data_IF_845034264237
#
_entry.id   IF_845034264237
#
_cell.length_a   1.000
_cell.length_b   1.000
_cell.length_c   1.000
_cell.angle_alpha   90.00
_cell.angle_beta   90.00
_cell.angle_gamma   90.00
#
_symmetry.space_group_name_H-M   'P 1'
#
loop_
_entity.id
_entity.type
_entity.pdbx_description
1 polymer ?
2 non-polymer ?
3 non-polymer ?
4 non-polymer ?
5 water ?
#
# COMPACT_ATOMS: atom_id res chain seq x y z
N UNK A 4 -12.74 16.92 -2.90
CA UNK A 4 -11.66 16.22 -2.17
C UNK A 4 -10.31 16.88 -2.36
N UNK A 5 -9.41 16.76 -1.37
CA UNK A 5 -8.08 17.34 -1.55
C UNK A 5 -7.26 16.42 -2.49
N UNK A 6 -6.03 16.79 -2.73
CA UNK A 6 -5.16 16.05 -3.64
C UNK A 6 -4.20 15.12 -2.88
N UNK A 7 -3.92 13.97 -3.54
CA UNK A 7 -3.12 12.93 -2.93
C UNK A 7 -1.83 12.73 -3.76
N UNK A 8 -0.74 12.50 -3.03
CA UNK A 8 0.51 12.13 -3.72
C UNK A 8 0.88 10.78 -3.16
N UNK A 9 1.08 9.80 -4.07
CA UNK A 9 1.56 8.50 -3.67
C UNK A 9 3.06 8.48 -4.09
N UNK A 10 3.93 8.00 -3.23
CA UNK A 10 5.35 7.89 -3.60
C UNK A 10 5.73 6.46 -3.28
N UNK A 11 6.18 5.68 -4.28
CA UNK A 11 6.52 4.31 -3.98
C UNK A 11 6.95 3.52 -5.23
N UNK A 12 7.00 2.23 -5.05
CA UNK A 12 7.52 1.33 -6.09
C UNK A 12 6.62 0.97 -7.25
N UNK A 13 7.31 0.56 -8.33
CA UNK A 13 6.65 -0.01 -9.50
C UNK A 13 7.42 -1.31 -9.78
N UNK A 14 6.73 -2.43 -9.83
CA UNK A 14 7.42 -3.69 -10.12
C UNK A 14 6.72 -4.40 -11.29
N UNK A 15 7.46 -5.26 -11.96
CA UNK A 15 6.93 -6.22 -12.92
C UNK A 15 6.72 -7.48 -12.12
N UNK A 16 5.45 -7.84 -11.85
CA UNK A 16 5.16 -9.03 -11.08
C UNK A 16 5.11 -10.28 -11.96
N UNK A 17 5.87 -11.28 -11.49
CA UNK A 17 5.82 -12.57 -12.22
C UNK A 17 5.15 -13.51 -11.24
N UNK A 18 3.95 -13.96 -11.56
CA UNK A 18 3.15 -14.70 -10.56
C UNK A 18 2.80 -16.11 -11.04
N UNK A 19 3.17 -17.11 -10.25
CA UNK A 19 2.88 -18.49 -10.56
C UNK A 19 1.93 -19.06 -9.50
N UNK A 20 0.83 -19.60 -9.96
CA UNK A 20 -0.15 -20.26 -9.09
C UNK A 20 0.30 -21.71 -8.97
N UNK A 21 0.29 -22.24 -7.76
CA UNK A 21 0.65 -23.63 -7.56
C UNK A 21 -0.25 -24.18 -6.43
N UNK A 22 -0.15 -25.48 -6.15
CA UNK A 22 -0.99 -26.01 -5.06
C UNK A 22 -0.41 -25.66 -3.71
N UNK A 23 0.84 -26.06 -3.47
CA UNK A 23 1.57 -25.74 -2.25
C UNK A 23 2.91 -25.09 -2.54
N UNK A 24 3.33 -24.18 -1.67
CA UNK A 24 4.63 -23.51 -1.87
C UNK A 24 5.75 -24.53 -1.80
N UNK A 25 6.79 -24.43 -2.62
CA UNK A 25 7.88 -25.37 -2.62
C UNK A 25 8.70 -25.28 -1.34
N UNK A 26 9.12 -26.41 -0.82
CA UNK A 26 10.01 -26.43 0.36
C UNK A 26 11.43 -26.46 -0.15
N UNK A 27 12.41 -26.16 0.71
CA UNK A 27 13.80 -26.09 0.33
C UNK A 27 14.30 -27.27 -0.47
N UNK A 28 14.94 -27.00 -1.61
CA UNK A 28 15.52 -27.96 -2.51
C UNK A 28 14.52 -28.66 -3.39
N UNK A 29 13.26 -28.28 -3.30
CA UNK A 29 12.21 -28.87 -4.10
C UNK A 29 11.82 -28.04 -5.32
N UNK A 30 11.36 -28.74 -6.35
CA UNK A 30 10.78 -28.11 -7.53
C UNK A 30 9.30 -28.49 -7.56
N UNK A 31 8.42 -27.50 -7.73
CA UNK A 31 6.99 -27.78 -7.76
C UNK A 31 6.44 -27.30 -9.12
N UNK A 32 5.59 -28.10 -9.73
CA UNK A 32 5.01 -27.74 -11.02
C UNK A 32 3.75 -26.94 -10.77
N UNK A 33 3.75 -25.69 -11.25
CA UNK A 33 2.65 -24.79 -11.03
C UNK A 33 1.65 -24.84 -12.18
N UNK A 34 0.63 -23.99 -12.08
CA UNK A 34 -0.31 -23.99 -13.21
C UNK A 34 -0.17 -22.63 -13.90
N UNK A 35 -1.10 -21.76 -13.68
CA UNK A 35 -1.21 -20.47 -14.31
C UNK A 35 0.00 -19.57 -14.07
N UNK A 36 0.39 -18.86 -15.11
CA UNK A 36 1.54 -17.96 -14.99
C UNK A 36 1.17 -16.62 -15.62
N UNK A 37 1.50 -15.53 -14.94
CA UNK A 37 1.20 -14.22 -15.50
C UNK A 37 2.27 -13.20 -15.24
N UNK A 38 2.55 -12.31 -16.19
CA UNK A 38 3.38 -11.16 -15.90
C UNK A 38 2.44 -9.93 -15.87
N UNK A 39 2.46 -9.15 -14.80
CA UNK A 39 1.53 -8.01 -14.76
C UNK A 39 2.21 -6.85 -14.05
N UNK A 40 1.74 -5.62 -14.20
CA UNK A 40 2.33 -4.51 -13.44
C UNK A 40 1.91 -4.60 -11.98
N UNK A 41 2.77 -4.22 -11.06
CA UNK A 41 2.53 -4.31 -9.64
C UNK A 41 3.43 -3.33 -8.86
N UNK A 42 3.85 -3.73 -7.67
CA UNK A 42 4.61 -2.82 -6.81
C UNK A 42 3.64 -2.29 -5.72
N UNK A 43 4.04 -2.20 -4.46
CA UNK A 43 3.10 -1.60 -3.48
C UNK A 43 2.76 -0.17 -3.80
N UNK A 44 3.70 0.65 -4.32
CA UNK A 44 3.41 2.01 -4.69
C UNK A 44 2.31 2.03 -5.76
N UNK A 45 2.58 1.36 -6.88
CA UNK A 45 1.66 1.44 -8.02
C UNK A 45 0.29 0.84 -7.66
N UNK A 46 0.31 -0.21 -6.86
CA UNK A 46 -0.97 -0.84 -6.47
C UNK A 46 -1.81 0.14 -5.61
N UNK A 47 -1.18 0.79 -4.67
CA UNK A 47 -1.88 1.86 -3.88
C UNK A 47 -2.25 3.04 -4.73
N UNK A 48 -1.40 3.50 -5.68
CA UNK A 48 -1.80 4.57 -6.58
C UNK A 48 -3.01 4.17 -7.41
N UNK A 49 -3.04 2.90 -7.86
CA UNK A 49 -4.18 2.45 -8.67
C UNK A 49 -5.43 2.32 -7.79
N UNK A 50 -5.25 1.80 -6.59
CA UNK A 50 -6.43 1.71 -5.68
C UNK A 50 -7.01 3.10 -5.42
N UNK A 51 -6.18 4.12 -5.22
CA UNK A 51 -6.65 5.49 -5.03
C UNK A 51 -7.27 6.04 -6.29
N UNK A 52 -6.62 5.93 -7.44
CA UNK A 52 -7.16 6.49 -8.67
C UNK A 52 -8.45 5.79 -9.07
N UNK A 53 -8.54 4.49 -8.93
CA UNK A 53 -9.76 3.80 -9.41
C UNK A 53 -10.92 4.10 -8.44
N UNK A 54 -10.61 4.25 -7.14
CA UNK A 54 -11.69 4.55 -6.20
C UNK A 54 -12.10 6.00 -6.19
N UNK A 55 -11.53 6.92 -6.94
CA UNK A 55 -11.99 8.30 -7.05
C UNK A 55 -11.07 9.37 -6.54
N UNK A 56 -9.83 9.01 -6.09
CA UNK A 56 -8.94 10.08 -5.60
C UNK A 56 -8.46 11.01 -6.68
N UNK A 57 -7.97 12.19 -6.29
CA UNK A 57 -7.30 13.12 -7.19
C UNK A 57 -5.80 12.86 -6.92
N UNK A 58 -5.18 11.93 -7.66
CA UNK A 58 -3.85 11.42 -7.23
C UNK A 58 -2.76 11.55 -8.28
N UNK A 59 -1.54 11.84 -7.84
CA UNK A 59 -0.32 11.94 -8.66
C UNK A 59 0.67 10.96 -8.04
N UNK A 60 1.56 10.35 -8.86
CA UNK A 60 2.39 9.27 -8.32
C UNK A 60 3.86 9.60 -8.61
N UNK A 61 4.68 9.62 -7.58
CA UNK A 61 6.12 9.85 -7.68
C UNK A 61 6.74 8.45 -7.63
N UNK A 62 7.43 8.06 -8.74
CA UNK A 62 7.96 6.71 -8.79
C UNK A 62 9.07 6.71 -9.87
N UNK A 63 9.82 5.63 -9.89
CA UNK A 63 10.84 5.49 -10.94
C UNK A 63 10.70 4.10 -11.57
N UNK A 64 10.71 4.11 -12.90
CA UNK A 64 10.71 2.84 -13.65
C UNK A 64 12.03 2.75 -14.44
N UNK A 65 12.32 1.55 -14.98
CA UNK A 65 13.58 1.47 -15.79
C UNK A 65 13.15 1.83 -17.22
N UNK A 66 14.09 1.72 -18.19
CA UNK A 66 13.65 1.92 -19.57
C UNK A 66 13.67 0.63 -20.36
N UNK A 67 13.49 -0.48 -19.66
CA UNK A 67 13.21 -1.78 -20.27
C UNK A 67 11.80 -1.62 -20.89
N UNK A 68 11.32 -2.66 -21.55
CA UNK A 68 10.01 -2.55 -22.23
C UNK A 68 8.86 -2.35 -21.26
N UNK A 69 8.90 -3.09 -20.17
CA UNK A 69 7.81 -2.97 -19.19
C UNK A 69 7.83 -1.60 -18.55
N UNK A 70 8.99 -0.98 -18.34
CA UNK A 70 9.10 0.36 -17.82
C UNK A 70 8.50 1.41 -18.74
N UNK A 71 8.68 1.18 -20.04
CA UNK A 71 8.19 2.12 -21.04
C UNK A 71 6.71 1.91 -21.34
N UNK A 72 6.06 0.89 -20.84
CA UNK A 72 4.67 0.58 -21.05
C UNK A 72 3.79 0.85 -19.81
N UNK A 73 4.43 0.87 -18.64
CA UNK A 73 3.69 1.00 -17.37
C UNK A 73 3.13 2.38 -17.14
N UNK A 74 3.77 3.48 -17.54
CA UNK A 74 3.16 4.78 -17.33
C UNK A 74 1.87 4.96 -18.10
N UNK A 75 1.85 4.43 -19.33
CA UNK A 75 0.66 4.51 -20.15
C UNK A 75 -0.45 3.72 -19.48
N UNK A 76 -0.11 2.59 -18.86
CA UNK A 76 -1.18 1.83 -18.23
C UNK A 76 -1.70 2.61 -17.01
N UNK A 77 -0.75 3.07 -16.19
CA UNK A 77 -1.17 3.80 -14.98
C UNK A 77 -1.96 5.06 -15.30
N UNK A 78 -1.62 5.84 -16.32
CA UNK A 78 -2.45 7.01 -16.65
C UNK A 78 -3.92 6.66 -16.82
N UNK A 79 -4.28 5.47 -17.30
CA UNK A 79 -5.67 5.10 -17.50
C UNK A 79 -6.38 4.80 -16.21
N UNK A 80 -5.65 4.72 -15.09
CA UNK A 80 -6.30 4.47 -13.79
C UNK A 80 -6.56 5.80 -13.06
N UNK A 81 -6.69 6.89 -13.79
CA UNK A 81 -6.88 8.22 -13.23
C UNK A 81 -5.71 8.67 -12.35
N UNK A 82 -4.49 8.36 -12.78
CA UNK A 82 -3.30 8.71 -12.00
C UNK A 82 -2.52 9.70 -12.86
N UNK A 83 -2.09 10.80 -12.24
CA UNK A 83 -1.27 11.78 -12.93
C UNK A 83 0.15 11.18 -12.89
N UNK A 84 0.66 10.75 -14.04
CA UNK A 84 1.96 10.06 -14.06
C UNK A 84 3.09 10.98 -14.43
N UNK A 85 2.86 12.31 -14.35
CA UNK A 85 3.93 13.28 -14.57
C UNK A 85 5.16 13.03 -13.73
N UNK A 86 5.06 12.72 -12.45
CA UNK A 86 6.21 12.48 -11.61
C UNK A 86 6.69 11.03 -11.60
N UNK A 87 6.29 10.22 -12.58
CA UNK A 87 6.90 8.90 -12.72
C UNK A 87 8.10 9.10 -13.68
N UNK A 88 9.29 8.94 -13.11
CA UNK A 88 10.48 9.14 -13.95
C UNK A 88 10.94 7.81 -14.59
N UNK A 89 11.53 7.89 -15.78
CA UNK A 89 12.06 6.69 -16.46
C UNK A 89 13.57 6.80 -16.34
N UNK A 90 14.26 5.85 -15.75
CA UNK A 90 15.66 5.88 -15.41
C UNK A 90 16.44 5.18 -16.55
N UNK A 91 17.23 5.96 -17.32
CA UNK A 91 17.92 5.26 -18.42
C UNK A 91 19.04 4.38 -17.89
N UNK A 92 19.21 3.24 -18.59
CA UNK A 92 20.31 2.33 -18.23
C UNK A 92 19.93 1.41 -17.09
N UNK A 93 18.65 1.37 -16.69
CA UNK A 93 18.23 0.55 -15.56
C UNK A 93 16.94 -0.22 -15.89
N UNK A 94 16.72 -1.32 -15.16
CA UNK A 94 15.50 -2.10 -15.41
C UNK A 94 14.49 -1.89 -14.26
N UNK A 95 13.25 -2.03 -14.67
CA UNK A 95 12.16 -1.86 -13.64
C UNK A 95 12.27 -2.89 -12.56
N UNK A 96 11.89 -2.52 -11.32
CA UNK A 96 11.90 -3.45 -10.18
C UNK A 96 11.11 -4.71 -10.56
N UNK A 97 11.41 -5.86 -9.94
CA UNK A 97 10.75 -7.12 -10.27
C UNK A 97 10.21 -7.76 -9.01
N UNK A 98 9.09 -8.48 -9.07
CA UNK A 98 8.64 -9.31 -7.98
C UNK A 98 8.47 -10.73 -8.56
N UNK A 99 8.87 -11.74 -7.85
CA UNK A 99 8.61 -13.15 -8.14
C UNK A 99 7.66 -13.62 -7.02
N UNK A 100 6.49 -14.07 -7.47
CA UNK A 100 5.41 -14.38 -6.54
C UNK A 100 4.84 -15.78 -6.75
N UNK A 101 4.65 -16.52 -5.69
CA UNK A 101 3.95 -17.82 -5.75
C UNK A 101 2.60 -17.61 -5.03
N UNK A 102 1.53 -18.12 -5.62
CA UNK A 102 0.20 -18.03 -4.98
C UNK A 102 -0.30 -19.47 -4.77
N UNK A 103 -0.56 -19.90 -3.52
CA UNK A 103 -0.97 -21.28 -3.34
C UNK A 103 -2.45 -21.52 -3.54
N UNK A 104 -2.82 -22.80 -3.37
CA UNK A 104 -4.19 -23.26 -3.61
C UNK A 104 -5.21 -22.58 -2.71
N UNK A 105 -4.80 -22.20 -1.49
CA UNK A 105 -5.65 -21.42 -0.61
C UNK A 105 -5.65 -19.94 -0.88
N UNK A 106 -4.81 -19.42 -1.80
CA UNK A 106 -4.88 -18.00 -2.09
C UNK A 106 -3.88 -17.17 -1.28
N UNK A 107 -2.99 -17.84 -0.57
CA UNK A 107 -1.93 -17.15 0.13
C UNK A 107 -0.77 -16.93 -0.87
N UNK A 108 0.10 -15.99 -0.55
CA UNK A 108 1.22 -15.76 -1.48
C UNK A 108 2.52 -15.60 -0.73
N UNK A 109 3.65 -15.74 -1.45
CA UNK A 109 4.96 -15.45 -0.90
C UNK A 109 5.61 -14.54 -1.97
N UNK A 110 6.29 -13.48 -1.59
CA UNK A 110 6.84 -12.56 -2.60
C UNK A 110 8.30 -12.26 -2.32
N UNK A 111 9.14 -12.24 -3.37
CA UNK A 111 10.53 -11.85 -3.27
C UNK A 111 10.72 -10.71 -4.28
N UNK A 112 11.24 -9.56 -3.87
CA UNK A 112 11.39 -8.44 -4.79
C UNK A 112 12.87 -8.08 -5.02
N UNK A 113 13.06 -7.43 -6.17
CA UNK A 113 14.38 -6.89 -6.56
C UNK A 113 14.12 -5.42 -6.85
N UNK A 114 14.80 -4.52 -6.16
CA UNK A 114 14.50 -3.10 -6.32
C UNK A 114 14.58 -2.54 -7.71
N UNK A 115 15.72 -2.86 -8.39
CA UNK A 115 15.90 -2.27 -9.74
C UNK A 115 15.80 -0.77 -9.71
N UNK A 116 15.14 -0.11 -10.65
CA UNK A 116 15.02 1.31 -10.78
C UNK A 116 14.25 1.96 -9.62
N UNK A 117 13.55 1.18 -8.82
CA UNK A 117 12.88 1.82 -7.66
C UNK A 117 13.95 2.40 -6.74
N UNK A 118 15.14 1.74 -6.70
CA UNK A 118 16.24 2.31 -5.92
C UNK A 118 16.79 3.63 -6.42
N UNK A 119 16.43 4.19 -7.54
CA UNK A 119 16.85 5.44 -8.07
C UNK A 119 15.91 6.57 -7.63
N UNK A 120 14.80 6.19 -6.96
CA UNK A 120 13.94 7.29 -6.45
C UNK A 120 14.65 7.82 -5.20
N UNK A 121 15.40 8.90 -5.36
CA UNK A 121 16.31 9.39 -4.35
C UNK A 121 15.78 10.63 -3.65
N UNK A 122 16.51 11.08 -2.62
CA UNK A 122 16.21 12.35 -1.96
C UNK A 122 16.23 13.50 -2.92
N UNK A 123 17.09 13.51 -3.94
CA UNK A 123 17.12 14.59 -4.92
C UNK A 123 15.89 14.59 -5.82
N UNK A 124 15.36 13.43 -6.16
CA UNK A 124 14.14 13.38 -6.96
C UNK A 124 12.96 13.78 -6.05
N UNK A 125 13.02 13.47 -4.77
CA UNK A 125 11.95 13.91 -3.83
C UNK A 125 11.92 15.43 -3.73
N UNK A 126 13.13 15.99 -3.61
CA UNK A 126 13.33 17.42 -3.43
C UNK A 126 12.85 18.17 -4.64
N UNK A 127 12.99 17.61 -5.84
CA UNK A 127 12.39 18.13 -7.06
C UNK A 127 10.87 18.10 -7.04
N UNK A 128 10.23 17.36 -6.14
CA UNK A 128 8.76 17.35 -6.05
C UNK A 128 8.29 18.10 -4.80
N UNK A 129 9.13 18.93 -4.19
CA UNK A 129 8.78 19.64 -2.96
C UNK A 129 7.47 20.41 -3.04
N UNK A 130 7.25 21.19 -4.08
CA UNK A 130 6.01 21.96 -4.21
C UNK A 130 4.78 21.06 -4.34
N UNK A 131 4.94 19.98 -5.12
CA UNK A 131 3.83 19.02 -5.29
C UNK A 131 3.46 18.42 -3.96
N UNK A 132 4.42 18.02 -3.14
CA UNK A 132 4.15 17.42 -1.85
C UNK A 132 3.57 18.48 -0.90
N UNK A 133 4.13 19.66 -0.92
CA UNK A 133 3.69 20.76 -0.05
C UNK A 133 2.24 21.17 -0.31
N UNK A 134 1.83 21.17 -1.56
CA UNK A 134 0.49 21.50 -2.01
C UNK A 134 -0.53 20.38 -1.86
N UNK A 135 -0.09 19.15 -1.65
CA UNK A 135 -1.03 18.05 -1.47
C UNK A 135 -1.71 18.04 -0.09
N UNK A 136 -2.86 17.37 -0.03
CA UNK A 136 -3.53 17.23 1.26
C UNK A 136 -2.95 16.01 1.96
N UNK A 137 -2.49 15.00 1.17
CA UNK A 137 -1.98 13.81 1.86
C UNK A 137 -0.87 13.16 0.97
N UNK A 138 0.01 12.48 1.62
CA UNK A 138 1.15 11.79 0.99
C UNK A 138 1.09 10.36 1.47
N UNK A 139 0.97 9.37 0.57
CA UNK A 139 0.91 7.98 0.98
C UNK A 139 2.15 7.21 0.52
N UNK A 140 2.85 6.54 1.42
CA UNK A 140 4.10 5.86 1.07
C UNK A 140 4.17 4.49 1.69
N UNK A 141 5.08 3.63 1.13
CA UNK A 141 5.31 2.29 1.60
C UNK A 141 6.87 2.12 1.78
N UNK A 142 7.33 0.90 1.96
CA UNK A 142 8.76 0.70 2.26
C UNK A 142 9.46 -0.13 1.16
N UNK A 143 8.99 0.07 -0.06
CA UNK A 143 9.63 -0.49 -1.25
C UNK A 143 10.41 0.58 -2.01
N UNK A 144 10.60 1.73 -1.39
CA UNK A 144 11.39 2.86 -1.89
C UNK A 144 12.48 3.14 -0.85
N UNK A 145 13.61 3.69 -1.26
CA UNK A 145 14.72 3.92 -0.31
C UNK A 145 14.23 4.66 0.95
N UNK A 146 14.69 4.20 2.10
CA UNK A 146 14.32 4.81 3.39
C UNK A 146 14.62 6.28 3.41
N UNK A 147 15.76 6.69 2.80
CA UNK A 147 16.12 8.10 2.79
C UNK A 147 15.11 8.95 2.02
N UNK A 148 14.56 8.39 0.94
CA UNK A 148 13.57 9.18 0.18
C UNK A 148 12.24 9.26 0.94
N UNK A 149 11.85 8.19 1.56
CA UNK A 149 10.64 8.18 2.39
C UNK A 149 10.75 9.27 3.47
N UNK A 150 11.93 9.28 4.13
CA UNK A 150 12.24 10.32 5.11
C UNK A 150 12.27 11.69 4.53
N UNK A 151 12.88 11.91 3.36
CA UNK A 151 12.89 13.24 2.77
C UNK A 151 11.44 13.71 2.49
N UNK A 152 10.61 12.77 2.01
CA UNK A 152 9.26 13.22 1.64
C UNK A 152 8.39 13.46 2.86
N UNK A 153 8.53 12.64 3.88
CA UNK A 153 7.79 12.80 5.13
C UNK A 153 8.13 14.16 5.74
N UNK A 154 9.41 14.54 5.68
CA UNK A 154 9.79 15.87 6.20
C UNK A 154 9.16 17.02 5.47
N UNK A 155 9.13 17.03 4.13
CA UNK A 155 8.49 18.07 3.35
C UNK A 155 6.98 18.13 3.67
N UNK A 156 6.38 16.93 3.74
CA UNK A 156 4.94 16.91 4.04
C UNK A 156 4.71 17.49 5.44
N UNK A 157 5.46 17.02 6.41
CA UNK A 157 5.34 17.49 7.79
C UNK A 157 5.41 19.01 7.88
N UNK A 158 6.39 19.63 7.23
CA UNK A 158 6.54 21.06 7.22
C UNK A 158 5.33 21.79 6.64
N UNK A 159 4.65 21.22 5.65
CA UNK A 159 3.58 21.91 4.96
C UNK A 159 2.20 21.46 5.38
N UNK A 160 2.07 20.71 6.45
CA UNK A 160 0.77 20.25 6.93
C UNK A 160 0.07 19.29 5.97
N UNK A 161 0.89 18.56 5.21
CA UNK A 161 0.40 17.50 4.33
C UNK A 161 0.35 16.25 5.17
N UNK A 162 -0.77 15.55 5.21
CA UNK A 162 -0.92 14.35 6.01
C UNK A 162 0.08 13.29 5.53
N UNK A 163 0.78 12.69 6.46
CA UNK A 163 1.70 11.60 6.06
C UNK A 163 1.10 10.27 6.46
N UNK A 164 0.78 9.47 5.43
CA UNK A 164 0.24 8.14 5.64
C UNK A 164 1.34 7.12 5.24
N UNK A 165 1.71 6.28 6.16
CA UNK A 165 2.77 5.31 5.83
C UNK A 165 2.25 3.90 6.01
N UNK A 166 2.33 3.07 4.96
CA UNK A 166 1.98 1.65 5.08
C UNK A 166 3.35 1.01 5.23
N UNK A 167 3.76 0.57 6.41
CA UNK A 167 5.13 0.18 6.70
C UNK A 167 5.48 -1.21 6.26
N UNK A 168 5.33 -1.46 4.95
CA UNK A 168 5.46 -2.75 4.33
C UNK A 168 6.42 -2.66 3.16
N UNK A 169 7.27 -3.67 2.97
CA UNK A 169 7.40 -4.79 3.84
C UNK A 169 8.05 -4.37 5.17
N UNK A 170 7.87 -5.24 6.15
CA UNK A 170 8.32 -5.04 7.51
C UNK A 170 9.81 -4.75 7.65
N UNK A 171 10.13 -3.79 8.49
CA UNK A 171 11.47 -3.43 8.93
C UNK A 171 11.35 -2.43 10.09
N UNK A 172 12.41 -2.32 10.88
CA UNK A 172 12.37 -1.34 11.96
C UNK A 172 12.62 0.01 11.33
N UNK A 173 12.08 1.09 11.89
CA UNK A 173 12.26 2.42 11.32
C UNK A 173 12.79 3.33 12.40
N UNK A 174 13.59 4.31 12.02
CA UNK A 174 14.15 5.27 12.95
C UNK A 174 13.02 6.10 13.55
N UNK A 175 13.19 6.51 14.80
CA UNK A 175 12.24 7.38 15.49
C UNK A 175 12.07 8.69 14.76
N UNK A 176 13.13 9.16 14.08
CA UNK A 176 13.04 10.37 13.31
C UNK A 176 11.93 10.26 12.24
N UNK A 177 11.83 9.10 11.59
CA UNK A 177 10.79 8.95 10.57
C UNK A 177 9.42 8.75 11.25
N UNK A 178 9.33 7.89 12.24
CA UNK A 178 8.03 7.64 12.89
C UNK A 178 7.37 8.88 13.46
N UNK A 179 8.16 9.87 13.91
CA UNK A 179 7.66 11.13 14.44
C UNK A 179 7.01 12.02 13.39
N UNK A 180 7.27 11.79 12.11
CA UNK A 180 6.71 12.53 11.03
C UNK A 180 5.44 11.85 10.47
N UNK A 181 5.07 10.67 10.94
CA UNK A 181 3.93 9.98 10.31
C UNK A 181 2.62 10.36 11.03
N UNK A 182 1.56 10.66 10.27
CA UNK A 182 0.27 10.95 10.88
C UNK A 182 -0.65 9.75 10.97
N UNK A 183 -0.63 8.90 9.93
CA UNK A 183 -1.44 7.71 9.85
C UNK A 183 -0.49 6.52 9.53
N UNK A 184 -0.50 5.49 10.34
CA UNK A 184 0.38 4.34 10.04
C UNK A 184 -0.50 3.12 9.93
N UNK A 185 -0.28 2.26 8.92
CA UNK A 185 -1.10 1.07 8.71
C UNK A 185 -0.39 -0.26 8.61
N UNK A 186 0.22 -0.72 9.73
CA UNK A 186 0.87 -1.99 9.77
C UNK A 186 -0.11 -3.15 9.76
N UNK A 187 0.39 -4.28 9.28
CA UNK A 187 -0.31 -5.55 9.48
C UNK A 187 0.24 -6.10 10.80
N UNK A 188 -0.14 -7.29 11.23
CA UNK A 188 0.35 -7.76 12.55
C UNK A 188 1.85 -7.97 12.60
N UNK A 189 2.43 -8.52 11.53
CA UNK A 189 3.88 -8.72 11.47
C UNK A 189 4.66 -7.43 11.57
N UNK A 190 4.22 -6.40 10.85
CA UNK A 190 4.85 -5.09 10.84
C UNK A 190 4.74 -4.39 12.17
N UNK A 191 3.57 -4.52 12.83
CA UNK A 191 3.37 -3.90 14.14
C UNK A 191 4.38 -4.47 15.14
N UNK A 192 4.59 -5.76 15.05
CA UNK A 192 5.57 -6.43 15.92
C UNK A 192 6.98 -5.97 15.61
N UNK A 193 7.27 -5.90 14.28
CA UNK A 193 8.63 -5.45 13.93
C UNK A 193 8.85 -4.04 14.42
N UNK A 194 7.84 -3.16 14.42
CA UNK A 194 8.03 -1.78 14.78
C UNK A 194 8.05 -1.50 16.27
N UNK A 195 7.36 -2.33 17.05
CA UNK A 195 7.22 -2.12 18.47
C UNK A 195 7.82 -3.22 19.33
N UNK A 196 7.93 -4.43 18.80
CA UNK A 196 8.37 -5.57 19.59
C UNK A 196 7.22 -6.32 20.25
N UNK A 197 5.98 -5.92 20.00
CA UNK A 197 4.83 -6.59 20.59
C UNK A 197 4.11 -7.46 19.58
N UNK A 198 4.09 -8.76 19.78
CA UNK A 198 3.37 -9.67 18.90
C UNK A 198 1.88 -9.36 19.00
N UNK A 199 1.18 -9.28 17.88
CA UNK A 199 -0.24 -8.95 17.88
C UNK A 199 -1.06 -10.15 17.42
N UNK A 200 -1.76 -10.76 18.37
CA UNK A 200 -2.59 -11.92 18.07
C UNK A 200 -4.03 -11.67 18.53
N UNK A 201 -4.28 -10.56 19.21
CA UNK A 201 -5.63 -10.23 19.62
C UNK A 201 -5.81 -8.73 19.74
N UNK A 202 -7.00 -8.29 20.13
CA UNK A 202 -7.30 -6.88 20.28
C UNK A 202 -6.57 -6.23 21.45
N UNK A 203 -6.20 -7.03 22.44
CA UNK A 203 -5.46 -6.56 23.60
C UNK A 203 -4.02 -6.28 23.18
N UNK A 204 -3.42 -7.20 22.44
CA UNK A 204 -2.07 -6.97 21.92
C UNK A 204 -2.08 -5.80 20.93
N UNK A 205 -3.11 -5.71 20.09
CA UNK A 205 -3.20 -4.59 19.15
C UNK A 205 -3.20 -3.26 19.87
N UNK A 206 -3.94 -3.15 21.01
CA UNK A 206 -3.91 -1.87 21.71
C UNK A 206 -2.51 -1.62 22.27
N UNK A 207 -1.82 -2.63 22.75
CA UNK A 207 -0.48 -2.47 23.30
C UNK A 207 0.47 -1.91 22.24
N UNK A 208 0.49 -2.56 21.08
CA UNK A 208 1.35 -2.14 19.96
C UNK A 208 1.00 -0.76 19.45
N UNK A 209 -0.30 -0.46 19.35
CA UNK A 209 -0.78 0.86 18.98
C UNK A 209 -0.26 1.95 19.91
N UNK A 210 -0.23 1.64 21.22
CA UNK A 210 0.25 2.64 22.18
C UNK A 210 1.72 2.98 22.00
N UNK A 211 2.55 2.00 21.68
CA UNK A 211 3.98 2.29 21.42
C UNK A 211 4.08 3.26 20.25
N UNK A 212 3.33 2.94 19.18
CA UNK A 212 3.33 3.82 18.00
C UNK A 212 2.79 5.19 18.32
N UNK A 213 1.74 5.31 19.18
CA UNK A 213 1.28 6.64 19.55
C UNK A 213 2.38 7.38 20.33
N UNK A 214 3.10 6.66 21.15
CA UNK A 214 4.26 7.13 21.90
C UNK A 214 5.42 7.57 21.01
N UNK A 215 5.42 7.20 19.73
CA UNK A 215 6.44 7.63 18.78
C UNK A 215 6.00 8.91 18.07
N UNK A 216 4.79 9.41 18.32
CA UNK A 216 4.34 10.64 17.70
C UNK A 216 3.19 10.39 16.71
N UNK A 217 2.80 9.15 16.53
CA UNK A 217 1.78 8.86 15.50
C UNK A 217 0.35 8.82 16.09
N UNK A 218 -0.43 9.79 15.67
CA UNK A 218 -1.80 9.96 16.14
C UNK A 218 -2.77 8.87 15.73
N UNK A 219 -2.78 8.53 14.43
CA UNK A 219 -3.72 7.49 13.99
C UNK A 219 -2.99 6.21 13.62
N UNK A 220 -3.29 5.15 14.38
CA UNK A 220 -2.71 3.84 14.19
C UNK A 220 -3.79 2.85 13.79
N UNK A 221 -3.58 2.27 12.59
CA UNK A 221 -4.52 1.26 12.09
C UNK A 221 -3.76 -0.04 11.92
N UNK A 222 -3.98 -1.01 12.79
CA UNK A 222 -3.29 -2.31 12.70
C UNK A 222 -4.25 -3.27 12.01
N UNK A 223 -3.93 -3.68 10.80
CA UNK A 223 -4.78 -4.60 10.06
C UNK A 223 -4.62 -6.02 10.59
N UNK A 224 -5.73 -6.75 10.66
CA UNK A 224 -5.84 -8.04 11.31
C UNK A 224 -6.34 -9.13 10.36
N UNK A 225 -5.99 -9.07 9.08
CA UNK A 225 -6.42 -10.06 8.11
C UNK A 225 -7.94 -10.11 7.96
N UNK A 226 -8.55 -11.28 8.15
CA UNK A 226 -9.99 -11.45 8.01
C UNK A 226 -10.76 -10.88 9.21
N UNK A 227 -10.05 -10.54 10.26
CA UNK A 227 -10.61 -9.94 11.45
C UNK A 227 -10.74 -8.43 11.37
N UNK A 228 -10.41 -7.80 10.25
CA UNK A 228 -10.62 -6.37 10.09
C UNK A 228 -9.42 -5.54 10.55
N UNK A 229 -9.66 -4.48 11.31
CA UNK A 229 -8.59 -3.59 11.72
C UNK A 229 -8.81 -3.04 13.13
N UNK A 230 -7.73 -2.93 13.86
CA UNK A 230 -7.75 -2.24 15.16
C UNK A 230 -7.49 -0.77 14.83
N UNK A 231 -8.49 0.07 15.01
CA UNK A 231 -8.34 1.50 14.75
C UNK A 231 -8.11 2.26 16.04
N UNK A 232 -7.01 3.02 16.12
CA UNK A 232 -6.69 3.76 17.33
C UNK A 232 -6.28 5.19 17.04
N UNK A 233 -7.00 6.16 17.65
CA UNK A 233 -6.66 7.55 17.47
C UNK A 233 -6.27 8.14 18.82
N UNK A 234 -5.01 8.52 18.94
CA UNK A 234 -4.35 9.04 20.11
C UNK A 234 -4.78 8.33 21.38
N UNK A 235 -4.67 7.00 21.39
CA UNK A 235 -5.03 6.18 22.52
C UNK A 235 -6.36 5.45 22.50
N UNK A 236 -7.45 6.05 22.04
CA UNK A 236 -8.75 5.37 22.04
C UNK A 236 -8.89 4.46 20.81
N UNK A 237 -9.08 3.16 21.06
CA UNK A 237 -9.21 2.20 19.99
C UNK A 237 -10.41 1.29 19.94
N UNK A 238 -10.70 0.80 18.73
CA UNK A 238 -11.80 -0.10 18.48
C UNK A 238 -11.51 -0.97 17.26
N UNK A 239 -12.13 -2.14 17.22
CA UNK A 239 -11.99 -3.05 16.11
C UNK A 239 -13.12 -2.77 15.12
N UNK A 240 -12.77 -2.63 13.84
CA UNK A 240 -13.74 -2.44 12.77
C UNK A 240 -13.61 -3.70 11.91
N UNK A 241 -14.59 -4.59 11.98
CA UNK A 241 -14.54 -5.84 11.23
C UNK A 241 -14.53 -5.56 9.74
N UNK A 242 -13.98 -6.49 8.97
CA UNK A 242 -14.00 -6.37 7.52
C UNK A 242 -15.25 -7.08 7.00
N UNK A 243 -15.35 -7.32 5.69
CA UNK A 243 -16.52 -8.03 5.17
C UNK A 243 -16.23 -9.52 5.01
N UNK A 244 -17.24 -10.37 5.25
CA UNK A 244 -17.05 -11.81 5.11
C UNK A 244 -17.20 -12.19 3.64
N UNK A 245 -16.10 -12.60 2.99
CA UNK A 245 -16.16 -12.98 1.58
C UNK A 245 -15.39 -14.28 1.36
N UNK A 246 -15.54 -14.86 0.17
CA UNK A 246 -14.80 -16.08 -0.16
C UNK A 246 -13.49 -15.68 -0.85
N UNK A 247 -12.41 -15.70 -0.08
CA UNK A 247 -11.11 -15.29 -0.57
C UNK A 247 -10.59 -16.33 -1.56
N UNK A 248 -10.06 -15.87 -2.69
CA UNK A 248 -9.52 -16.77 -3.71
C UNK A 248 -8.06 -16.35 -3.95
N UNK A 249 -7.76 -15.07 -3.73
CA UNK A 249 -6.38 -14.60 -3.83
C UNK A 249 -6.17 -13.33 -2.99
N UNK A 250 -5.50 -13.45 -1.85
CA UNK A 250 -5.38 -12.29 -0.95
C UNK A 250 -4.35 -11.26 -1.34
N UNK A 251 -3.62 -11.43 -2.43
CA UNK A 251 -2.60 -10.46 -2.82
C UNK A 251 -3.17 -9.10 -3.14
N UNK A 252 -2.44 -8.06 -2.74
CA UNK A 252 -2.85 -6.68 -2.92
C UNK A 252 -4.04 -6.26 -2.02
N UNK A 253 -4.33 -7.05 -1.00
CA UNK A 253 -5.46 -6.69 -0.14
C UNK A 253 -5.09 -5.41 0.60
N UNK A 254 -3.88 -5.49 1.18
CA UNK A 254 -3.39 -4.35 1.94
C UNK A 254 -3.27 -3.12 1.09
N UNK A 255 -2.71 -3.27 -0.13
CA UNK A 255 -2.54 -2.12 -1.00
C UNK A 255 -3.89 -1.46 -1.36
N UNK A 256 -4.90 -2.29 -1.61
CA UNK A 256 -6.21 -1.77 -1.94
C UNK A 256 -6.79 -1.02 -0.71
N UNK A 257 -6.65 -1.65 0.44
CA UNK A 257 -7.15 -1.01 1.68
C UNK A 257 -6.54 0.37 1.80
N UNK A 258 -5.18 0.46 1.69
CA UNK A 258 -4.57 1.79 1.83
C UNK A 258 -4.97 2.85 0.85
N UNK A 259 -4.93 2.57 -0.49
CA UNK A 259 -5.32 3.58 -1.46
C UNK A 259 -6.80 4.00 -1.21
N UNK A 260 -7.68 3.02 -1.01
CA UNK A 260 -9.12 3.43 -0.91
C UNK A 260 -9.37 4.16 0.42
N UNK A 261 -8.69 3.75 1.46
CA UNK A 261 -8.75 4.42 2.76
C UNK A 261 -8.48 5.91 2.61
N UNK A 262 -7.36 6.27 1.94
CA UNK A 262 -7.00 7.67 1.78
C UNK A 262 -7.95 8.43 0.87
N UNK A 263 -8.53 7.76 -0.13
CA UNK A 263 -9.51 8.40 -0.99
C UNK A 263 -10.73 8.82 -0.10
N UNK A 264 -11.15 7.92 0.76
CA UNK A 264 -12.37 8.26 1.55
C UNK A 264 -12.02 9.37 2.54
N UNK A 265 -10.84 9.30 3.19
CA UNK A 265 -10.44 10.39 4.10
C UNK A 265 -10.36 11.71 3.41
N UNK A 266 -9.85 11.84 2.17
CA UNK A 266 -9.78 13.07 1.45
C UNK A 266 -11.14 13.54 0.92
N UNK A 267 -12.12 12.65 0.93
CA UNK A 267 -13.50 13.12 0.66
C UNK A 267 -14.17 13.58 1.95
N UNK A 268 -13.44 13.70 3.04
CA UNK A 268 -13.92 14.07 4.36
C UNK A 268 -14.83 13.05 5.03
N UNK A 269 -14.73 11.76 4.68
CA UNK A 269 -15.51 10.75 5.41
C UNK A 269 -14.75 10.56 6.71
N UNK A 270 -15.45 10.43 7.83
CA UNK A 270 -14.80 10.26 9.12
C UNK A 270 -14.07 8.94 9.07
N UNK A 271 -13.16 8.70 10.01
CA UNK A 271 -12.34 7.50 9.96
C UNK A 271 -13.05 6.17 9.87
N UNK A 272 -14.04 5.87 10.74
CA UNK A 272 -14.75 4.62 10.70
C UNK A 272 -15.40 4.34 9.37
N UNK A 273 -15.98 5.35 8.73
CA UNK A 273 -16.63 5.23 7.45
C UNK A 273 -15.55 5.03 6.34
N UNK A 274 -14.45 5.76 6.47
CA UNK A 274 -13.35 5.56 5.48
C UNK A 274 -12.81 4.14 5.55
N UNK A 275 -12.63 3.56 6.73
CA UNK A 275 -12.19 2.19 6.94
C UNK A 275 -13.16 1.19 6.34
N UNK A 276 -14.48 1.43 6.56
CA UNK A 276 -15.50 0.56 5.93
C UNK A 276 -15.42 0.65 4.43
N UNK A 277 -15.26 1.83 3.81
CA UNK A 277 -15.10 1.95 2.38
C UNK A 277 -13.86 1.13 1.90
N UNK A 278 -12.77 1.29 2.64
CA UNK A 278 -11.53 0.57 2.31
C UNK A 278 -11.68 -0.92 2.50
N UNK A 279 -12.38 -1.35 3.55
CA UNK A 279 -12.66 -2.77 3.78
C UNK A 279 -13.46 -3.30 2.60
N UNK A 280 -14.43 -2.55 2.08
CA UNK A 280 -15.22 -2.99 0.91
C UNK A 280 -14.33 -3.15 -0.34
N UNK A 281 -13.45 -2.18 -0.58
CA UNK A 281 -12.56 -2.27 -1.75
C UNK A 281 -11.67 -3.48 -1.60
N UNK A 282 -11.12 -3.73 -0.42
CA UNK A 282 -10.16 -4.83 -0.22
C UNK A 282 -10.86 -6.18 -0.25
N UNK A 283 -12.11 -6.20 0.24
CA UNK A 283 -12.93 -7.40 0.18
C UNK A 283 -13.18 -7.78 -1.28
N UNK A 284 -13.50 -6.85 -2.16
CA UNK A 284 -13.62 -7.20 -3.58
C UNK A 284 -12.28 -7.75 -4.08
N UNK A 285 -11.20 -6.98 -3.85
CA UNK A 285 -9.88 -7.41 -4.31
C UNK A 285 -9.55 -8.83 -3.90
N UNK A 286 -9.82 -9.31 -2.69
CA UNK A 286 -9.44 -10.66 -2.32
C UNK A 286 -10.35 -11.71 -2.99
N UNK A 287 -11.43 -11.29 -3.63
CA UNK A 287 -12.24 -12.29 -4.34
C UNK A 287 -11.80 -12.38 -5.80
N UNK A 288 -10.73 -11.64 -6.17
CA UNK A 288 -10.25 -11.64 -7.54
C UNK A 288 -8.78 -12.02 -7.69
N UNK A 289 -8.47 -12.65 -8.83
CA UNK A 289 -7.12 -13.16 -9.07
C UNK A 289 -6.17 -12.05 -9.48
N UNK A 290 -4.91 -12.19 -9.08
CA UNK A 290 -3.90 -11.18 -9.44
C UNK A 290 -3.86 -10.08 -8.38
N UNK A 291 -2.86 -9.22 -8.51
CA UNK A 291 -2.66 -8.14 -7.56
C UNK A 291 -3.27 -6.85 -8.05
N UNK A 292 -2.53 -6.10 -8.88
CA UNK A 292 -3.03 -4.89 -9.48
C UNK A 292 -4.32 -5.03 -10.27
N UNK A 293 -4.50 -6.10 -11.04
CA UNK A 293 -5.76 -6.30 -11.77
C UNK A 293 -6.96 -6.49 -10.86
N UNK A 294 -6.75 -6.95 -9.63
CA UNK A 294 -7.83 -7.21 -8.69
C UNK A 294 -8.38 -5.94 -8.01
N UNK A 295 -7.73 -4.80 -8.17
CA UNK A 295 -8.21 -3.55 -7.53
C UNK A 295 -9.48 -3.03 -8.15
N UNK A 296 -10.52 -2.78 -7.32
CA UNK A 296 -11.82 -2.37 -7.81
C UNK A 296 -11.98 -0.92 -8.18
N UNK A 297 -12.97 -0.62 -9.01
CA UNK A 297 -13.31 0.75 -9.39
C UNK A 297 -14.40 1.36 -8.47
N UNK A 298 -14.51 2.68 -8.43
CA UNK A 298 -15.45 3.33 -7.50
C UNK A 298 -16.87 2.78 -7.60
N UNK A 299 -17.38 2.69 -8.82
CA UNK A 299 -18.75 2.15 -8.99
C UNK A 299 -18.89 0.77 -8.41
N UNK A 300 -17.92 -0.15 -8.47
CA UNK A 300 -18.03 -1.47 -7.88
C UNK A 300 -18.01 -1.43 -6.37
N UNK A 301 -17.18 -0.56 -5.78
CA UNK A 301 -17.09 -0.44 -4.35
C UNK A 301 -18.47 0.03 -3.81
N UNK A 302 -19.01 1.06 -4.40
CA UNK A 302 -20.32 1.56 -3.95
C UNK A 302 -21.41 0.51 -4.08
N UNK A 303 -21.41 -0.22 -5.22
CA UNK A 303 -22.41 -1.28 -5.41
C UNK A 303 -22.27 -2.33 -4.32
N UNK A 304 -21.05 -2.70 -3.93
CA UNK A 304 -20.85 -3.62 -2.84
C UNK A 304 -21.37 -3.07 -1.51
N UNK A 305 -21.11 -1.79 -1.27
CA UNK A 305 -21.55 -1.21 0.01
C UNK A 305 -23.09 -1.12 0.00
N UNK A 306 -23.68 -0.69 -1.11
CA UNK A 306 -25.12 -0.61 -1.25
C UNK A 306 -25.83 -1.94 -0.99
N UNK A 307 -25.24 -3.09 -1.35
CA UNK A 307 -25.82 -4.39 -1.07
C UNK A 307 -25.61 -4.82 0.38
N UNK A 308 -24.77 -4.12 1.12
CA UNK A 308 -24.42 -4.53 2.47
C UNK A 308 -25.37 -4.04 3.56
N UNK A 309 -26.43 -4.81 3.75
CA UNK A 309 -27.45 -4.51 4.75
C UNK A 309 -27.68 -5.76 5.63
X LIG B 1 1.46 -6.00 -2.22
X LIG B 1 1.50 -6.74 -3.45
X LIG B 1 2.82 -6.30 -4.13
X LIG B 1 3.92 -6.61 -3.28
X LIG B 1 3.08 -7.00 -5.47
X LIG B 1 2.45 -6.26 -6.52
X LIG B 1 4.61 -7.11 -5.53
X LIG B 1 5.13 -6.27 -6.55
X LIG B 1 5.08 -6.64 -4.14
X LIG B 1 5.51 -5.32 -4.29
X LIG C 1 5.30 -8.17 5.53
X LIG C 1 5.47 -6.73 5.86
X LIG C 1 6.34 -9.01 6.22
X LIG C 1 3.94 -8.70 5.91
X LIG C 1 5.47 -8.38 4.05
X LIG D 1 10.40 -11.49 -18.38
X LIG D 1 8.92 -11.67 -18.64
X LIG D 1 10.65 -11.07 -16.96
X LIG D 1 11.11 -12.78 -18.64
X LIG D 1 10.92 -10.43 -19.30
X LIG E 1 -1.84 -7.40 4.19
X LIG E 1 -2.32 -8.06 2.95
X LIG E 1 -0.95 -8.33 4.95
X LIG E 1 -1.26 -5.94 3.94
X LIG E 1 -4.11 -8.00 5.90
X LIG E 1 -3.88 -9.45 5.71
X LIG E 1 -4.12 -7.75 7.40
X LIG E 1 -3.08 -7.03 5.14
X LIG E 1 -5.45 -7.49 5.20
X LIG E 1 -5.62 -6.09 4.87
X LIG E 1 -7.09 -5.78 4.62
X LIG E 1 -7.53 -6.64 3.54
X LIG E 1 -8.03 -6.14 5.78
X LIG E 1 -8.05 -5.16 6.83
X LIG E 1 -9.36 -6.31 4.99
X LIG E 1 -9.86 -5.04 4.53
X LIG E 1 -8.83 -7.10 3.77
X LIG E 1 -8.91 -8.51 4.04
X LIG E 1 -7.88 -9.38 4.26
X LIG E 1 -8.18 -10.63 4.25
X LIG E 1 -9.48 -10.64 4.04
X LIG E 1 -10.32 -11.71 3.94
X LIG E 1 -9.94 -12.99 4.03
X LIG E 1 -11.62 -11.44 3.73
X LIG E 1 -12.02 -10.12 3.61
X LIG E 1 -11.30 -9.03 3.70
X LIG E 1 -10.00 -9.37 3.91
#
# INVERSE_FOLDING_TARGET
MQNAGSLVVLGSINADHILNLQSFPTPGETVTGNHYQVAFGGKGANQAVAAGRSGANIAFIACTGDDSIGESVRQQLATDNIDITPVSVIKGESTGVALIFVNGEGENVIGIHAGANAALSPALVEAQRERIANASALLMQLESPLESVMAAAKIAHQNKTIVALNPAPARELPDELLALVDIITPNETEAEKLTGIRVENDEDAAKAAQVLHEKGIRTVLITLGSRGVWASVNGEGQRVPGFRVQAVDTIAAGDTFNGALITALLEEKPLPEAIRFAHAAAAIAVTRKGAQPSVPWREEIDAFLDRQR
RIB O5 C5 C4 O4 C3 O3 C2 O2 C1 O1
PO4 P O1 O2 O3 O4
PO4 P O1 O2 O3 O4
ADP PB O1B O2B O3B PA O1A O2A O3A O5' C5' C4' O4' C3' O3' C2' O2' C1' N9 C8 N7 C5 C6 N6 N1 C2 N3 C4
#
